data_IF_483156664535
#
_entry.id   IF_483156664535
#
_cell.length_a   1.000
_cell.length_b   1.000
_cell.length_c   1.000
_cell.angle_alpha   90.00
_cell.angle_beta   90.00
_cell.angle_gamma   90.00
#
_symmetry.space_group_name_H-M   'P 1'
#
loop_
_entity.id
_entity.type
_entity.pdbx_description
1 polymer ?
#
# COMPACT_ATOMS: atom_id res chain seq x y z
N UNK A 1 14.90 -22.84 -25.79
CA UNK A 1 14.84 -21.10 -26.29
C UNK A 1 15.79 -20.60 -25.25
N UNK A 2 16.87 -19.55 -25.68
CA UNK A 2 17.36 -18.93 -24.72
C UNK A 2 16.64 -17.62 -23.92
N UNK A 3 16.64 -17.89 -23.10
CA UNK A 3 15.65 -16.53 -22.17
C UNK A 3 16.71 -15.79 -21.62
N UNK A 4 16.60 -14.45 -22.90
CA UNK A 4 17.11 -13.16 -22.19
C UNK A 4 16.38 -12.27 -20.96
N UNK A 5 17.00 -11.75 -20.64
CA UNK A 5 16.45 -10.64 -19.83
C UNK A 5 14.65 -9.79 -20.06
N UNK A 6 15.14 -9.49 -21.86
CA UNK A 6 14.03 -8.99 -22.06
C UNK A 6 13.16 -9.64 -22.08
N UNK A 7 13.23 -11.52 -22.79
CA UNK A 7 11.94 -12.20 -23.05
C UNK A 7 11.28 -12.59 -21.29
N UNK A 8 12.45 -12.72 -20.25
CA UNK A 8 11.96 -12.62 -18.62
C UNK A 8 11.08 -11.73 -18.32
N UNK A 9 11.57 -10.42 -18.47
CA UNK A 9 10.80 -8.91 -18.58
C UNK A 9 8.97 -9.17 -19.17
N UNK A 10 9.31 -9.20 -20.02
CA UNK A 10 7.92 -9.72 -21.61
C UNK A 10 6.93 -10.85 -20.89
N UNK A 11 7.91 -11.77 -19.97
CA UNK A 11 6.77 -12.73 -20.01
C UNK A 11 6.25 -12.53 -17.84
N UNK A 12 6.70 -11.70 -17.14
CA UNK A 12 6.51 -11.51 -16.24
C UNK A 12 5.44 -10.71 -16.19
N UNK A 13 5.80 -9.49 -17.33
CA UNK A 13 4.24 -8.88 -17.34
C UNK A 13 3.26 -9.63 -17.92
N UNK A 14 3.09 -10.23 -18.18
CA UNK A 14 2.11 -10.97 -19.34
C UNK A 14 1.85 -11.95 -18.30
N UNK A 15 2.21 -12.37 -17.67
CA UNK A 15 1.84 -13.26 -16.14
C UNK A 15 0.92 -12.29 -14.82
N UNK A 16 2.04 -11.23 -14.97
CA UNK A 16 1.27 -10.18 -13.87
C UNK A 16 -0.02 -10.06 -14.28
N UNK A 17 0.04 -9.54 -15.78
CA UNK A 17 -1.50 -9.25 -16.13
C UNK A 17 -3.11 -10.27 -16.07
N UNK A 18 -2.11 -11.29 -15.98
CA UNK A 18 -3.41 -12.74 -15.88
C UNK A 18 -3.67 -13.42 -14.81
N UNK A 19 -2.80 -12.66 -13.88
CA UNK A 19 -3.14 -13.57 -12.31
C UNK A 19 -3.58 -12.42 -11.59
N UNK A 20 -3.30 -11.19 -12.00
CA UNK A 20 -4.18 -9.75 -11.24
C UNK A 20 -5.35 -9.58 -10.98
N UNK A 21 -6.53 -10.47 -11.98
CA UNK A 21 -7.63 -10.32 -11.73
C UNK A 21 -8.18 -11.05 -10.86
N UNK A 22 -7.39 -12.24 -10.11
CA UNK A 22 -7.65 -13.14 -8.90
C UNK A 22 -7.77 -12.21 -7.77
N UNK A 23 -6.99 -11.11 -7.69
CA UNK A 23 -6.19 -10.57 -6.60
C UNK A 23 -6.75 -9.23 -6.63
N UNK A 24 -8.04 -8.49 -7.39
CA UNK A 24 -8.64 -7.22 -7.73
C UNK A 24 -9.67 -6.80 -6.35
N UNK A 25 -10.36 -8.34 -6.14
CA UNK A 25 -11.07 -8.06 -5.39
C UNK A 25 -10.16 -7.69 -3.41
N UNK A 26 -9.46 -8.05 -2.85
CA UNK A 26 -8.65 -7.93 -1.86
C UNK A 26 -7.80 -6.70 -2.00
N UNK A 27 -7.23 -6.56 -3.45
CA UNK A 27 -6.13 -5.44 -3.50
C UNK A 27 -7.27 -3.91 -3.73
N UNK A 28 -8.67 -3.86 -3.75
CA UNK A 28 -9.43 -3.04 -3.64
C UNK A 28 -10.04 -2.81 -2.04
N UNK A 29 -10.69 -4.01 -1.24
CA UNK A 29 -10.57 -3.92 0.18
C UNK A 29 -9.44 -3.50 1.06
N UNK A 30 -7.99 -3.53 0.77
CA UNK A 30 -6.89 -3.06 0.97
C UNK A 30 -6.94 -1.49 1.03
N UNK A 31 -6.77 -1.19 -0.23
CA UNK A 31 -6.89 0.66 -0.55
C UNK A 31 -8.15 1.03 0.30
N UNK A 32 -9.09 0.48 0.69
CA UNK A 32 -10.67 1.09 1.33
C UNK A 32 -10.22 1.37 2.58
N UNK A 33 -9.12 -0.08 3.22
CA UNK A 33 -9.04 0.34 4.59
C UNK A 33 -8.35 1.40 4.69
N UNK A 34 -7.09 1.70 4.23
CA UNK A 34 -6.34 2.38 3.94
C UNK A 34 -6.63 3.93 3.72
N UNK A 35 -6.91 3.86 2.59
CA UNK A 35 -7.63 5.29 2.68
C UNK A 35 -8.67 5.20 3.74
N UNK A 36 -9.38 4.83 4.62
CA UNK A 36 -10.08 5.39 5.22
C UNK A 36 -9.59 5.51 6.78
N UNK A 37 -8.22 4.78 6.88
CA UNK A 37 -7.46 5.48 7.92
C UNK A 37 -6.56 6.48 7.99
N UNK A 38 -6.11 6.88 6.64
CA UNK A 38 -6.14 8.11 6.50
C UNK A 38 -6.51 9.10 6.47
N UNK A 39 -7.77 9.21 5.62
CA UNK A 39 -8.86 10.30 6.00
C UNK A 39 -9.58 10.32 7.23
N UNK A 40 -9.36 9.17 8.28
CA UNK A 40 -9.66 9.43 10.04
C UNK A 40 -8.84 10.39 10.36
N UNK A 41 -7.18 9.76 9.85
CA UNK A 41 -6.15 10.61 10.42
C UNK A 41 -5.91 12.02 9.87
N UNK A 42 -6.38 12.41 8.68
CA UNK A 42 -5.96 13.88 8.67
C UNK A 42 -7.42 14.52 9.48
N UNK A 43 -8.94 14.34 9.24
CA UNK A 43 -9.36 14.98 9.90
C UNK A 43 -9.32 15.35 11.28
N UNK A 44 -8.73 14.39 12.23
CA UNK A 44 -7.95 14.09 13.37
C UNK A 44 -7.07 15.62 13.65
N UNK A 45 -5.95 14.93 12.96
CA UNK A 45 -4.97 15.80 12.56
C UNK A 45 -5.46 17.75 12.66
N UNK A 46 -6.52 17.85 11.61
CA UNK A 46 -7.35 18.88 10.87
C UNK A 46 -7.90 19.41 12.40
N UNK A 47 -8.84 18.86 12.81
CA UNK A 47 -9.14 19.10 14.24
C UNK A 47 -8.47 19.96 15.59
N UNK A 48 -7.06 19.01 15.64
CA UNK A 48 -6.13 19.33 16.69
C UNK A 48 -5.62 20.53 16.67
N UNK A 49 -4.97 20.86 15.09
CA UNK A 49 -4.68 21.96 14.51
C UNK A 49 -5.32 23.33 14.68
N UNK A 50 -7.09 23.24 14.62
CA UNK A 50 -7.92 23.88 14.87
C UNK A 50 -8.13 24.42 16.23
N UNK A 51 -8.08 23.09 17.03
CA UNK A 51 -7.83 23.60 18.70
C UNK A 51 -7.00 24.54 18.97
N UNK A 52 -5.47 23.76 18.76
CA UNK A 52 -4.19 24.62 19.35
C UNK A 52 -4.74 26.31 18.28
N UNK A 53 -5.03 26.88 17.60
CA UNK A 53 -5.18 28.07 16.69
C UNK A 53 -5.79 28.61 17.25
N UNK A 54 -7.46 27.86 17.92
CA UNK A 54 -8.42 28.25 19.01
C UNK A 54 -7.75 29.17 20.27
N UNK A 55 -6.77 28.18 21.06
CA UNK A 55 -6.47 28.61 22.02
C UNK A 55 -5.04 29.43 21.86
N UNK A 56 -4.45 29.74 20.53
CA UNK A 56 -3.58 30.72 20.65
C UNK A 56 -3.93 31.94 20.09
N UNK A 57 -5.22 32.21 19.52
CA UNK A 57 -6.75 33.27 19.20
C UNK A 57 -7.32 34.11 20.51
N UNK A 58 -7.09 33.10 21.41
CA UNK A 58 -7.61 34.02 22.67
C UNK A 58 -6.73 33.65 23.70
N UNK A 59 -5.63 33.09 24.07
CA UNK A 59 -4.70 34.09 24.47
C UNK A 59 -3.81 35.48 24.12
N UNK A 60 -3.64 35.35 22.88
CA UNK A 60 -3.24 36.89 22.08
C UNK A 60 -3.90 37.76 22.25
N UNK A 61 -5.12 37.48 22.91
CA UNK A 61 -6.18 38.89 23.46
C UNK A 61 -5.40 39.24 24.81
N UNK A 62 -4.98 38.50 24.81
CA UNK A 62 -4.30 38.91 26.50
C UNK A 62 -2.32 38.43 26.33
N UNK A 63 -2.09 39.17 25.79
CA UNK A 63 -0.52 39.15 25.56
C UNK A 63 0.66 40.14 26.09
N UNK A 64 -0.49 40.57 27.23
CA UNK A 64 0.01 41.67 28.10
C UNK A 64 0.47 41.01 29.94
N UNK A 65 0.00 39.79 29.57
CA UNK A 65 -0.28 38.98 30.92
C UNK A 65 0.11 37.58 30.71
N UNK A 66 -0.36 36.68 29.50
CA UNK A 66 0.04 35.41 29.45
C UNK A 66 1.38 35.40 27.39
N UNK A 67 2.27 34.64 28.15
CA UNK A 67 3.34 34.36 27.09
C UNK A 67 2.77 32.80 26.67
N UNK A 68 3.17 32.43 25.29
CA UNK A 68 2.28 30.83 24.62
C UNK A 68 3.28 30.34 24.68
N UNK A 69 3.64 28.97 24.63
CA UNK A 69 4.60 28.00 24.87
C UNK A 69 3.86 27.45 23.36
N UNK A 70 4.70 27.54 21.82
CA UNK A 70 4.61 27.45 21.11
C UNK A 70 5.02 25.65 21.29
N UNK A 71 5.88 25.53 21.95
CA UNK A 71 5.92 24.19 21.95
C UNK A 71 5.37 22.82 22.95
N UNK A 72 4.30 23.51 23.26
CA UNK A 72 3.39 22.65 24.10
C UNK A 72 2.39 22.53 23.01
N UNK A 73 1.75 23.77 22.47
CA UNK A 73 1.07 23.87 21.18
C UNK A 73 1.24 22.57 20.14
N UNK A 74 2.55 22.61 19.90
CA UNK A 74 3.30 21.82 19.12
C UNK A 74 3.00 19.92 19.66
N UNK A 75 3.59 19.81 20.70
CA UNK A 75 3.41 18.62 21.09
C UNK A 75 1.81 18.21 21.31
N UNK A 76 1.13 19.03 21.63
CA UNK A 76 -0.78 18.27 21.83
C UNK A 76 -1.45 18.29 20.27
N UNK A 77 -0.44 19.09 19.57
CA UNK A 77 -1.08 18.69 18.28
C UNK A 77 -0.30 17.46 17.65
N UNK A 78 0.78 17.32 17.94
CA UNK A 78 1.41 15.87 17.52
C UNK A 78 0.99 14.95 18.45
N UNK A 79 0.61 15.16 19.42
CA UNK A 79 -0.21 13.65 20.63
C UNK A 79 -1.49 13.09 19.81
N UNK A 80 -1.93 14.28 19.00
CA UNK A 80 -3.31 13.11 18.42
C UNK A 80 -2.77 12.89 16.86
N UNK A 81 -1.51 12.72 16.76
CA UNK A 81 -0.74 11.71 15.24
C UNK A 81 -0.55 10.10 15.88
N UNK A 82 -1.66 9.49 15.16
CA UNK A 82 -0.96 8.21 14.84
C UNK A 82 -2.14 7.47 16.48
N UNK A 83 -3.61 8.15 16.39
CA UNK A 83 -4.30 6.63 17.86
C UNK A 83 -5.16 5.52 16.67
N UNK A 84 -4.98 5.75 15.29
CA UNK A 84 -5.53 4.47 14.94
C UNK A 84 -4.83 3.47 14.71
N UNK A 85 -5.23 2.26 14.91
CA UNK A 85 -4.20 0.83 14.26
C UNK A 85 -5.05 0.10 13.94
N UNK A 86 -5.01 -0.21 12.58
CA UNK A 86 -5.88 -1.37 12.27
C UNK A 86 -5.49 -2.84 12.70
N UNK A 87 -6.86 -3.31 12.96
CA UNK A 87 -6.61 -4.66 13.90
C UNK A 87 -6.05 -6.02 12.90
N UNK A 88 -4.80 -6.66 13.91
CA UNK A 88 -4.11 -7.25 13.25
C UNK A 88 -4.95 -8.26 12.33
N UNK A 89 -6.38 -8.91 12.60
CA UNK A 89 -6.64 -9.32 11.86
C UNK A 89 -6.76 -9.35 10.62
N UNK A 90 -7.36 -7.46 10.66
CA UNK A 90 -7.70 -6.99 9.14
C UNK A 90 -6.45 -6.76 8.52
N UNK A 91 -5.34 -6.38 9.09
CA UNK A 91 -4.27 -5.92 8.95
C UNK A 91 -3.25 -7.44 7.63
N UNK A 92 -3.06 -8.18 8.58
CA UNK A 92 -2.38 -9.48 8.17
C UNK A 92 -3.30 -10.10 6.76
N UNK A 93 -4.49 -10.56 7.01
CA UNK A 93 -5.40 -11.17 6.09
C UNK A 93 -5.79 -10.38 4.86
N UNK A 94 -6.39 -9.29 4.86
CA UNK A 94 -6.70 -8.52 3.59
C UNK A 94 -5.78 -7.84 3.45
N UNK A 95 -5.05 -6.60 4.15
CA UNK A 95 -3.94 -5.36 3.46
C UNK A 95 -2.63 -5.73 3.21
N UNK A 96 -1.63 -6.36 3.29
CA UNK A 96 -0.74 -6.95 3.42
C UNK A 96 -0.25 -8.41 2.54
N UNK A 97 -1.48 -9.16 2.88
CA UNK A 97 -0.77 -10.61 2.56
C UNK A 97 -1.17 -10.93 1.30
N UNK A 98 -2.28 -10.23 0.46
CA UNK A 98 -2.55 -10.17 -1.01
C UNK A 98 -0.96 -9.93 -2.12
N UNK A 99 -0.54 -8.93 -1.49
CA UNK A 99 0.34 -8.49 -1.92
C UNK A 99 1.85 -9.43 -2.48
N UNK A 100 1.68 -10.07 -1.17
CA UNK A 100 2.71 -11.12 -0.82
C UNK A 100 2.62 -12.50 -1.68
N UNK A 101 0.97 -13.01 -1.57
CA UNK A 101 0.47 -14.29 -2.32
C UNK A 101 0.74 -14.04 -3.65
N UNK A 102 0.38 -12.70 -4.32
CA UNK A 102 0.45 -12.23 -5.28
C UNK A 102 1.90 -12.59 -5.81
N UNK A 103 2.89 -11.49 -5.63
CA UNK A 103 4.21 -11.96 -6.06
C UNK A 103 4.79 -13.58 -5.80
N UNK A 104 4.24 -14.15 -5.15
CA UNK A 104 4.88 -15.84 -5.37
C UNK A 104 4.18 -16.41 -5.71
N UNK A 105 2.62 -16.13 -6.35
CA UNK A 105 2.28 -16.58 -7.54
C UNK A 105 2.57 -16.43 -9.23
N UNK A 106 2.81 -15.29 -8.86
CA UNK A 106 3.60 -14.71 -10.26
C UNK A 106 5.27 -15.17 -10.67
N UNK A 107 5.26 -15.24 -9.71
CA UNK A 107 7.10 -15.51 -9.30
C UNK A 107 7.37 -16.76 -9.42
N UNK A 108 6.56 -17.81 -9.45
CA UNK A 108 5.87 -19.52 -8.95
C UNK A 108 6.03 -19.78 -10.67
N UNK A 109 4.87 -18.85 -11.45
CA UNK A 109 4.46 -19.42 -12.76
C UNK A 109 5.65 -18.97 -13.53
N UNK A 110 6.06 -17.89 -13.57
CA UNK A 110 7.29 -17.61 -14.55
C UNK A 110 8.61 -18.20 -14.34
N UNK A 111 8.91 -18.61 -13.28
CA UNK A 111 9.78 -19.52 -12.84
C UNK A 111 9.30 -21.14 -13.81
N UNK A 112 8.55 -21.55 -13.67
CA UNK A 112 7.67 -22.51 -14.07
C UNK A 112 8.09 -22.42 -15.90
N UNK A 113 7.60 -21.42 -16.76
CA UNK A 113 7.68 -21.34 -17.81
C UNK A 113 9.48 -21.04 -18.10
N UNK A 114 10.37 -20.18 -17.36
CA UNK A 114 11.64 -19.95 -17.82
C UNK A 114 12.37 -21.31 -18.07
N UNK A 115 11.54 -22.07 -16.99
CA UNK A 115 12.74 -23.39 -16.61
C UNK A 115 12.42 -24.33 -18.06
N UNK A 116 10.71 -24.41 -18.45
CA UNK A 116 10.42 -25.32 -19.55
C UNK A 116 11.33 -24.58 -21.39
N UNK A 117 11.45 -23.50 -21.12
CA UNK A 117 12.30 -22.65 -22.21
C UNK A 117 13.27 -23.17 -22.48
N UNK A 118 13.99 -23.06 -21.25
CA UNK A 118 15.32 -23.52 -21.21
C UNK A 118 15.76 -24.75 -21.85
N UNK A 119 14.87 -25.54 -20.90
CA UNK A 119 15.06 -26.70 -21.31
C UNK A 119 14.51 -27.59 -22.74
N UNK A 120 14.58 -26.39 -23.68
CA UNK A 120 14.22 -26.70 -25.24
C UNK A 120 12.70 -26.58 -25.47
N UNK A 121 12.01 -25.61 -25.05
CA UNK A 121 10.82 -25.00 -25.47
C UNK A 121 11.06 -23.93 -26.49
N UNK A 122 10.20 -23.72 -27.44
CA UNK A 122 10.25 -22.61 -28.10
C UNK A 122 9.09 -21.72 -27.99
N UNK A 123 8.90 -20.52 -29.04
CA UNK A 123 7.80 -19.33 -28.58
C UNK A 123 6.18 -20.14 -28.66
N UNK A 124 6.18 -21.51 -29.54
CA UNK A 124 4.62 -21.70 -29.41
C UNK A 124 4.55 -22.93 -28.39
N UNK A 125 5.05 -22.93 -27.24
CA UNK A 125 4.85 -23.54 -26.11
C UNK A 125 4.87 -22.19 -24.81
N UNK A 126 5.66 -21.32 -25.34
CA UNK A 126 5.70 -19.67 -24.96
C UNK A 126 3.68 -19.23 -24.53
N UNK A 127 3.61 -19.34 -26.26
CA UNK A 127 2.18 -18.68 -26.21
C UNK A 127 1.10 -19.58 -25.73
N UNK A 128 1.55 -21.04 -25.85
CA UNK A 128 0.48 -21.77 -25.12
C UNK A 128 0.48 -22.23 -23.60
N UNK A 129 1.70 -21.76 -22.73
CA UNK A 129 1.94 -21.60 -21.26
C UNK A 129 1.20 -20.53 -21.02
N UNK A 130 1.18 -19.23 -21.73
CA UNK A 130 0.55 -18.07 -21.06
C UNK A 130 -0.86 -18.24 -21.77
N UNK A 131 -1.37 -19.15 -21.97
CA UNK A 131 -2.96 -19.03 -22.50
C UNK A 131 -3.12 -19.62 -21.42
N UNK A 132 -2.48 -21.11 -20.83
CA UNK A 132 -3.51 -21.75 -19.75
C UNK A 132 -3.46 -20.96 -18.81
N UNK A 133 -2.90 -19.94 -18.43
CA UNK A 133 -2.97 -19.12 -17.24
C UNK A 133 -4.06 -18.86 -16.85
#
# INVERSE_FOLDING_TARGET
>A
MRVTKKVENYIREQVKAKVMPKYEAEKAESKRIINLKNDIENRASDAAKQAAMAIFNEAKQYSDIFELDEGSIRKAYLSCYNPIRIKDFCYTDSVHKWESRYAEEVNKIVDNIIVTLELGGNKADLDRMLSEI
#
